data_IF_650619139293
#
_entry.id   IF_650619139293
#
_cell.length_a   1.000
_cell.length_b   1.000
_cell.length_c   1.000
_cell.angle_alpha   90.00
_cell.angle_beta   90.00
_cell.angle_gamma   90.00
#
_symmetry.space_group_name_H-M   'P 1'
#
loop_
_entity.id
_entity.type
_entity.pdbx_description
1 polymer ?
#
# COMPACT_ATOMS: atom_id res chain seq x y z
N UNK A 1 13.58 5.14 18.16
CA UNK A 1 12.85 4.10 17.26
C UNK A 1 12.16 4.50 16.20
N UNK A 2 11.84 4.37 15.25
CA UNK A 2 11.68 4.42 13.80
C UNK A 2 11.99 4.24 12.33
N UNK A 3 12.51 2.65 12.18
CA UNK A 3 12.28 2.05 11.28
C UNK A 3 11.18 1.25 10.42
N UNK A 4 9.87 1.70 11.32
CA UNK A 4 8.74 0.85 10.95
C UNK A 4 8.18 1.65 10.12
N UNK A 5 8.10 2.94 10.15
CA UNK A 5 7.41 4.02 9.21
C UNK A 5 7.98 4.26 7.86
N UNK A 6 9.12 4.36 7.88
CA UNK A 6 9.93 4.18 6.85
C UNK A 6 9.29 2.67 5.99
N UNK A 7 9.26 1.42 6.42
CA UNK A 7 9.21 -0.01 5.79
C UNK A 7 7.70 0.41 5.25
N UNK A 8 6.60 0.31 6.25
CA UNK A 8 5.15 1.28 5.41
C UNK A 8 5.28 1.82 4.08
N UNK A 9 5.69 2.85 4.62
CA UNK A 9 5.81 3.98 3.62
C UNK A 9 6.10 3.18 2.11
N UNK A 10 7.35 2.74 2.53
CA UNK A 10 8.10 2.55 0.99
C UNK A 10 7.13 0.64 0.44
N UNK A 11 7.22 0.28 1.60
CA UNK A 11 5.67 -0.87 0.92
C UNK A 11 4.58 -0.12 0.04
N UNK A 12 4.29 0.78 0.85
CA UNK A 12 2.84 1.49 0.14
C UNK A 12 3.13 1.85 -1.55
N UNK A 13 4.19 2.85 -1.46
CA UNK A 13 4.22 3.49 -2.61
C UNK A 13 4.99 2.19 -3.84
N UNK A 14 5.43 1.03 -3.07
CA UNK A 14 5.91 -0.36 -4.04
C UNK A 14 4.37 -0.60 -4.34
N UNK A 15 3.52 -0.86 -3.82
CA UNK A 15 2.21 -1.38 -3.75
C UNK A 15 1.41 -0.77 -5.14
N UNK A 16 1.39 0.59 -5.07
CA UNK A 16 0.67 1.54 -6.29
C UNK A 16 1.83 1.15 -7.51
N UNK A 17 3.04 1.49 -7.52
CA UNK A 17 3.79 1.23 -8.62
C UNK A 17 2.80 -0.18 -8.95
N UNK A 18 3.02 -1.19 -8.45
CA UNK A 18 2.20 -2.58 -8.91
C UNK A 18 1.05 -2.11 -8.94
N UNK A 19 -0.12 -1.50 -8.84
CA UNK A 19 -1.10 -1.13 -9.20
C UNK A 19 -1.26 -0.90 -10.34
N UNK A 20 -0.59 0.38 -10.79
CA UNK A 20 -0.12 1.26 -11.84
C UNK A 20 0.07 0.26 -13.16
N UNK A 21 1.32 -0.86 -12.64
CA UNK A 21 1.58 -1.46 -13.88
C UNK A 21 0.86 -2.64 -14.33
N UNK A 22 0.02 -3.13 -13.26
CA UNK A 22 -0.89 -4.56 -13.47
C UNK A 22 -2.12 -4.45 -13.59
N UNK A 23 -2.60 -3.20 -13.19
CA UNK A 23 -3.97 -3.21 -12.98
C UNK A 23 -4.63 -3.67 -12.59
N UNK A 24 -3.93 -5.15 -11.26
CA UNK A 24 -4.62 -5.66 -10.60
C UNK A 24 -3.76 -5.95 -8.96
N UNK A 25 -4.47 -6.53 -8.00
CA UNK A 25 -3.69 -6.42 -6.92
C UNK A 25 -3.36 -8.23 -6.85
N UNK A 26 -2.18 -8.74 -6.17
CA UNK A 26 -2.04 -10.01 -6.37
C UNK A 26 -2.37 -10.62 -4.69
N UNK A 27 -2.55 -11.42 -4.30
CA UNK A 27 -3.23 -12.04 -2.61
C UNK A 27 -2.56 -11.89 -2.03
N UNK A 28 -3.07 -11.37 -0.59
CA UNK A 28 -2.38 -10.94 0.47
C UNK A 28 -0.98 -11.41 0.97
N UNK A 29 -0.93 -12.87 0.75
CA UNK A 29 0.45 -13.78 1.58
C UNK A 29 1.56 -13.33 0.25
N UNK A 30 0.96 -12.95 -0.88
CA UNK A 30 2.22 -12.83 -2.58
C UNK A 30 2.37 -11.19 -1.91
N UNK A 31 1.46 -10.06 -1.55
CA UNK A 31 1.97 -8.75 -1.61
C UNK A 31 3.07 -8.78 0.15
N UNK A 32 2.78 -9.59 0.78
CA UNK A 32 3.55 -9.59 1.97
C UNK A 32 5.03 -10.22 1.51
N UNK A 33 4.47 -10.81 0.59
CA UNK A 33 6.29 -11.73 0.19
C UNK A 33 7.36 -10.50 -1.02
N UNK A 34 6.07 -9.95 -1.87
CA UNK A 34 6.66 -9.00 -2.88
C UNK A 34 6.98 -7.88 -2.29
N UNK A 35 6.66 -7.48 -1.06
CA UNK A 35 6.68 -6.38 -0.01
C UNK A 35 8.06 -6.37 0.31
N UNK A 36 8.03 -7.71 1.06
CA UNK A 36 8.85 -7.86 2.09
C UNK A 36 8.36 -7.11 3.72
N UNK A 37 7.26 -7.44 3.61
CA UNK A 37 6.29 -7.26 5.20
C UNK A 37 5.30 -7.60 5.57
N UNK A 38 5.09 -7.89 6.69
CA UNK A 38 4.32 -8.85 7.69
C UNK A 38 2.60 -8.50 7.37
N UNK A 39 1.63 -9.18 7.26
CA UNK A 39 0.57 -9.11 6.83
C UNK A 39 -0.23 -8.40 7.55
N UNK A 40 -0.03 -8.10 8.60
CA UNK A 40 -0.54 -6.84 9.28
C UNK A 40 -0.72 -5.60 8.33
N UNK A 41 0.81 -5.66 8.27
CA UNK A 41 1.32 -4.13 7.36
C UNK A 41 0.30 -4.38 5.89
N UNK A 42 0.53 -5.35 5.25
CA UNK A 42 -0.11 -5.11 3.99
C UNK A 42 -1.87 -5.13 4.21
N UNK A 43 -2.38 -5.72 5.35
CA UNK A 43 -4.05 -5.30 5.47
C UNK A 43 -3.70 -3.87 5.78
N UNK A 44 -2.85 -3.23 6.44
CA UNK A 44 -2.67 -1.85 6.58
C UNK A 44 -2.62 -0.93 5.22
N UNK A 45 -2.14 -1.68 4.50
CA UNK A 45 -2.14 -0.98 3.08
C UNK A 45 -3.15 -1.08 2.58
N UNK A 46 -3.73 -1.88 2.33
CA UNK A 46 -4.97 -2.49 1.26
C UNK A 46 -5.80 -1.55 2.23
N UNK A 47 -6.00 -1.35 3.39
CA UNK A 47 -7.12 -0.48 3.93
C UNK A 47 -7.15 0.75 3.99
N UNK A 48 -5.89 1.59 3.66
CA UNK A 48 -5.46 2.66 3.01
C UNK A 48 -5.73 3.00 1.50
N UNK A 49 -5.74 1.89 0.78
CA UNK A 49 -5.94 1.95 -1.06
C UNK A 49 -7.41 2.15 -0.97
N UNK A 50 -8.24 1.35 0.23
CA UNK A 50 -9.50 1.41 -0.20
C UNK A 50 -10.07 3.01 0.48
N UNK A 51 -9.68 3.57 1.63
CA UNK A 51 -10.12 4.39 2.29
C UNK A 51 -9.52 6.20 0.94
N UNK A 52 -8.76 5.59 0.18
CA UNK A 52 -8.56 6.22 -0.87
C UNK A 52 -8.84 6.62 -2.29
N UNK A 53 -9.57 5.31 -2.07
CA UNK A 53 -10.68 4.85 -3.15
C UNK A 53 -9.89 4.46 -4.43
N UNK A 54 -8.83 3.90 -4.11
CA UNK A 54 -8.27 3.05 -5.20
C UNK A 54 -8.59 2.12 -5.35
N UNK A 55 -8.57 1.21 -4.25
CA UNK A 55 -9.45 -0.08 -4.60
C UNK A 55 -11.21 -0.45 -3.80
N UNK A 56 -11.48 -1.26 -3.97
CA UNK A 56 -12.62 -1.98 -3.05
C UNK A 56 -12.44 -3.09 -2.77
N UNK A 57 -11.88 -3.42 -1.03
CA UNK A 57 -12.00 -4.40 -0.59
C UNK A 57 -12.68 -5.14 0.24
N UNK A 58 -13.49 -5.99 -0.32
CA UNK A 58 -14.63 -6.83 0.27
C UNK A 58 -14.11 -8.49 0.78
N UNK A 59 -13.64 -8.30 1.82
CA UNK A 59 -12.64 -9.64 2.53
C UNK A 59 -12.00 -10.37 1.41
N UNK A 60 -12.28 -11.26 0.27
CA UNK A 60 -11.06 -11.52 -0.11
C UNK A 60 -11.18 -11.14 -2.04
N UNK A 61 -12.17 -9.99 -1.94
CA UNK A 61 -12.43 -9.59 -3.56
C UNK A 61 -11.99 -8.38 -3.61
N UNK A 62 -10.68 -8.40 -4.36
CA UNK A 62 -9.89 -6.88 -4.29
C UNK A 62 -10.76 -6.02 -5.98
N UNK A 63 -10.86 -5.24 -5.89
CA UNK A 63 -11.23 -4.65 -7.19
C UNK A 63 -11.01 -3.40 -7.45
N UNK A 64 -9.94 -3.27 -8.55
CA UNK A 64 -9.10 -2.14 -8.86
C UNK A 64 -10.25 -1.35 -9.23
N UNK A 65 -10.12 0.21 -8.70
CA UNK A 65 -11.45 0.96 -9.02
C UNK A 65 -10.82 2.02 -9.99
N UNK A 66 -9.73 2.46 -9.29
CA UNK A 66 -8.31 3.64 -10.62
C UNK A 66 -7.20 3.34 -10.45
N UNK A 67 -6.09 3.51 -11.28
CA UNK A 67 -4.87 3.84 -11.16
C UNK A 67 -4.30 4.86 -9.90
N UNK A 68 -3.37 4.81 -9.21
CA UNK A 68 -2.41 5.37 -8.74
C UNK A 68 -2.48 6.91 -9.38
N UNK A 69 -2.50 8.10 -8.56
CA UNK A 69 -1.89 9.25 -8.88
C UNK A 69 -1.08 9.74 -8.03
N UNK A 70 0.05 10.56 -8.48
CA UNK A 70 1.24 10.94 -8.34
C UNK A 70 1.07 11.57 -6.50
N UNK A 71 0.04 11.85 -6.41
CA UNK A 71 -0.32 12.39 -5.19
C UNK A 71 -0.99 11.54 -4.58
N UNK A 72 -1.40 10.00 -4.54
CA UNK A 72 -1.68 8.71 -3.67
C UNK A 72 -0.39 8.57 -3.40
N UNK A 73 0.94 8.75 -3.61
CA UNK A 73 2.46 8.16 -3.40
C UNK A 73 3.03 9.11 -2.68
N UNK A 74 3.45 8.25 -1.46
CA UNK A 74 3.66 9.01 -0.01
C UNK A 74 5.04 9.71 -0.57
N UNK A 75 5.19 10.93 0.23
CA UNK A 75 6.53 12.08 -0.48
C UNK A 75 7.54 11.47 0.25
N UNK A 76 9.02 11.44 -0.06
CA UNK A 76 9.87 10.78 0.65
C UNK A 76 10.29 11.62 1.55
N UNK A 77 9.94 12.68 2.59
CA UNK A 77 10.11 13.60 3.23
C UNK A 77 8.52 13.55 4.55
N UNK A 78 7.78 12.83 3.92
CA UNK A 78 6.84 11.79 4.71
C UNK A 78 7.16 10.79 5.71
N UNK A 79 8.60 10.10 5.00
CA UNK A 79 9.26 8.80 5.75
C UNK A 79 9.37 9.08 6.65
N UNK A 80 9.97 9.90 7.11
CA UNK A 80 10.62 10.09 8.37
C UNK A 80 9.54 11.25 9.81
N UNK A 81 8.42 11.38 9.01
CA UNK A 81 8.00 12.16 10.23
C UNK A 81 7.16 11.99 11.10
N UNK A 82 7.41 11.93 12.59
CA UNK A 82 6.42 11.65 13.84
C UNK A 82 5.77 12.44 13.73
N UNK A 83 4.22 11.82 14.48
CA UNK A 83 3.32 12.53 15.47
C UNK A 83 2.93 11.38 16.11
N UNK A 84 2.45 11.16 17.42
CA UNK A 84 3.45 12.21 18.51
C UNK A 84 3.73 11.29 19.72
#
# INVERSE_FOLDING_TARGET
MSKSNNVYKDAFNRCLRLLDETQSLPSEPELGTLLGVSRTTVRSILSRMEETGLIAWNKRNKTVLRGPLPEDFFPEEETDSLAE
#
